data_IF_565323780605
#
_entry.id   IF_565323780605
#
_cell.length_a   1.000
_cell.length_b   1.000
_cell.length_c   1.000
_cell.angle_alpha   90.00
_cell.angle_beta   90.00
_cell.angle_gamma   90.00
#
_symmetry.space_group_name_H-M   'P 1'
#
loop_
_entity.id
_entity.type
_entity.pdbx_description
1 polymer ?
#
# COMPACT_ATOMS: atom_id res chain seq x y z
N UNK A 1 15.72 2.69 -3.58
CA UNK A 1 14.57 3.66 -3.18
C UNK A 1 13.66 2.96 -2.73
N UNK A 2 12.39 3.40 -1.47
CA UNK A 2 11.40 3.09 -1.57
C UNK A 2 9.88 3.64 -1.56
N UNK A 3 8.97 3.39 -2.17
CA UNK A 3 7.96 4.21 -1.99
C UNK A 3 6.78 3.76 -0.86
N UNK A 4 6.55 5.01 -0.23
CA UNK A 4 5.71 4.57 1.13
C UNK A 4 4.68 5.74 1.40
N UNK A 5 3.99 6.53 0.35
CA UNK A 5 3.04 7.57 -0.05
C UNK A 5 1.67 6.75 -0.34
N UNK A 6 1.00 7.07 0.40
CA UNK A 6 -0.52 7.05 -0.05
C UNK A 6 -1.19 7.30 -1.97
N UNK A 7 -1.78 6.87 -2.56
CA UNK A 7 -2.40 6.79 -3.63
C UNK A 7 -3.38 7.82 -3.41
N UNK A 8 -3.01 9.03 -4.18
CA UNK A 8 -4.33 10.11 -4.46
C UNK A 8 -3.88 11.13 -5.67
N UNK A 9 -4.58 11.65 -5.90
CA UNK A 9 -4.69 12.77 -7.05
C UNK A 9 -2.86 13.47 -7.10
N UNK A 10 -2.41 13.88 -6.36
CA UNK A 10 -0.63 14.10 -6.18
C UNK A 10 0.52 13.52 -6.20
N UNK A 11 -0.01 12.27 -5.98
CA UNK A 11 1.25 10.91 -5.99
C UNK A 11 0.66 9.75 -7.14
N UNK A 12 -0.25 10.13 -8.03
CA UNK A 12 -0.34 9.70 -9.28
C UNK A 12 0.74 9.32 -10.13
N UNK A 13 1.35 8.61 -10.43
CA UNK A 13 1.93 8.41 -11.15
C UNK A 13 3.82 9.13 -11.28
N UNK A 14 3.62 9.60 -9.44
CA UNK A 14 4.43 10.69 -9.02
C UNK A 14 5.49 9.64 -9.48
N UNK A 15 6.00 8.36 -9.94
CA UNK A 15 7.41 7.80 -10.13
C UNK A 15 7.13 7.43 -11.46
N UNK A 16 7.39 8.18 -12.51
CA UNK A 16 7.81 8.26 -13.99
C UNK A 16 9.15 7.91 -14.67
N UNK A 17 9.15 8.35 -15.70
CA UNK A 17 10.66 7.96 -16.66
C UNK A 17 11.57 8.89 -16.58
N UNK A 18 10.96 10.08 -16.08
CA UNK A 18 11.85 11.53 -16.06
C UNK A 18 12.38 11.09 -14.57
N UNK A 19 11.63 10.76 -13.39
CA UNK A 19 12.05 10.39 -11.97
C UNK A 19 13.14 8.91 -12.04
N UNK A 20 12.56 7.82 -13.21
CA UNK A 20 13.76 6.86 -13.03
C UNK A 20 15.28 7.21 -13.55
N UNK A 21 14.93 8.48 -14.70
CA UNK A 21 16.35 8.98 -15.32
C UNK A 21 16.81 9.85 -14.89
N UNK A 22 16.64 10.17 -13.38
CA UNK A 22 17.26 10.56 -12.43
C UNK A 22 18.24 9.82 -11.32
N UNK A 23 17.62 8.70 -11.25
CA UNK A 23 18.12 7.42 -10.24
C UNK A 23 19.38 7.09 -10.92
N UNK A 24 20.40 6.57 -10.12
CA UNK A 24 21.78 5.73 -10.23
C UNK A 24 20.79 4.49 -10.98
N UNK A 25 22.20 4.20 -12.12
CA UNK A 25 21.67 2.70 -12.90
C UNK A 25 22.27 1.54 -11.91
N UNK A 26 22.80 1.89 -10.37
CA UNK A 26 23.04 0.61 -9.37
C UNK A 26 21.48 0.81 -8.76
N UNK A 27 20.86 1.46 -8.65
CA UNK A 27 19.45 1.29 -7.87
C UNK A 27 19.31 0.38 -7.81
N UNK A 28 18.06 -0.07 -6.52
CA UNK A 28 17.24 -0.76 -6.69
C UNK A 28 16.07 -0.08 -6.09
N UNK A 29 14.84 -0.35 -6.91
CA UNK A 29 13.10 0.06 -6.89
C UNK A 29 12.26 -0.46 -5.73
N UNK A 30 11.94 0.06 -5.01
CA UNK A 30 11.17 -0.84 -3.94
C UNK A 30 9.73 -0.39 -3.97
N UNK A 31 8.54 -1.09 -4.26
CA UNK A 31 7.38 -0.38 -4.33
C UNK A 31 6.27 -1.29 -3.15
N UNK A 32 5.92 -0.79 -2.23
CA UNK A 32 5.22 -2.01 -1.19
C UNK A 32 4.13 -1.15 -0.55
N UNK A 33 3.70 -0.07 -1.64
CA UNK A 33 2.70 0.95 -0.96
C UNK A 33 1.56 0.95 -2.22
N UNK A 34 1.09 1.59 -3.45
CA UNK A 34 0.32 1.45 -4.28
C UNK A 34 0.80 1.28 -5.46
N UNK A 35 0.03 0.34 -6.07
CA UNK A 35 0.98 0.30 -7.83
C UNK A 35 0.82 1.36 -8.75
N UNK A 36 -0.19 1.66 -8.73
CA UNK A 36 -0.08 3.68 -9.55
C UNK A 36 0.29 4.35 -8.93
N UNK A 37 1.75 4.64 -7.98
CA UNK A 37 2.27 5.96 -7.58
C UNK A 37 2.96 5.88 -8.57
N UNK A 38 3.28 4.91 -9.09
CA UNK A 38 4.43 4.55 -10.37
C UNK A 38 3.67 4.31 -11.73
N UNK A 39 3.99 4.88 -13.09
CA UNK A 39 3.81 4.72 -13.85
C UNK A 39 4.28 3.34 -14.23
N UNK A 40 3.30 1.96 -14.47
CA UNK A 40 4.34 0.62 -14.67
C UNK A 40 4.91 0.37 -15.90
N UNK A 41 4.57 1.12 -17.31
CA UNK A 41 5.75 1.18 -18.60
C UNK A 41 6.53 1.88 -18.46
N UNK A 42 6.66 3.17 -17.74
CA UNK A 42 8.08 3.54 -17.69
C UNK A 42 9.01 3.12 -16.54
N UNK A 43 8.55 2.23 -15.98
CA UNK A 43 9.20 0.99 -14.87
C UNK A 43 9.81 0.29 -15.58
N UNK A 44 9.05 -0.30 -16.49
CA UNK A 44 9.35 -1.17 -17.13
C UNK A 44 10.66 -1.00 -18.14
N UNK A 45 10.39 0.35 -19.15
CA UNK A 45 11.44 0.33 -20.03
C UNK A 45 12.90 0.97 -19.16
N UNK A 46 12.78 1.51 -17.92
CA UNK A 46 13.65 1.71 -17.04
C UNK A 46 14.45 0.38 -16.15
N UNK A 47 13.73 -0.63 -16.47
CA UNK A 47 14.21 -2.37 -16.01
C UNK A 47 15.17 -2.31 -17.35
N UNK A 48 14.33 -2.57 -18.51
CA UNK A 48 15.10 -3.15 -19.70
C UNK A 48 16.25 -2.20 -20.44
N UNK A 49 16.18 -0.98 -20.18
CA UNK A 49 17.21 -0.14 -20.76
C UNK A 49 18.33 -0.20 -19.23
N UNK A 50 18.02 -0.83 -18.42
CA UNK A 50 19.58 -0.88 -17.03
C UNK A 50 19.47 0.32 -16.54
N UNK A 51 18.65 1.71 -16.64
CA UNK A 51 18.63 3.05 -15.88
C UNK A 51 18.71 2.84 -14.67
N UNK A 52 17.84 1.40 -14.07
CA UNK A 52 17.71 1.39 -12.59
C UNK A 52 18.55 -0.43 -12.36
N UNK A 53 18.95 -1.16 -11.52
CA UNK A 53 19.40 -2.04 -11.38
C UNK A 53 18.50 -3.00 -11.28
N UNK A 54 17.21 -2.68 -10.75
CA UNK A 54 16.35 -3.96 -10.54
C UNK A 54 15.09 -3.43 -9.76
N UNK A 55 13.92 -4.02 -9.34
CA UNK A 55 13.01 -3.37 -8.81
C UNK A 55 12.62 -4.43 -8.32
N UNK A 56 11.89 -4.57 -6.82
CA UNK A 56 11.09 -5.33 -6.19
C UNK A 56 9.50 -5.23 -5.91
N UNK A 57 8.68 -5.50 -6.31
CA UNK A 57 7.02 -4.77 -6.71
C UNK A 57 6.21 -5.62 -5.59
N UNK A 58 5.44 -5.26 -4.86
CA UNK A 58 4.61 -5.95 -3.99
C UNK A 58 3.01 -5.55 -4.72
N UNK A 59 3.46 -4.21 -5.50
CA UNK A 59 1.71 -3.70 -5.89
C UNK A 59 2.26 -3.61 -7.37
N UNK A 60 0.77 -3.30 -8.05
CA UNK A 60 0.65 -2.89 -9.31
C UNK A 60 -0.12 -2.40 -9.94
N UNK A 61 -0.24 -1.74 -10.86
CA UNK A 61 -1.55 -0.52 -11.70
C UNK A 61 -2.45 -1.19 -11.56
N UNK A 62 -2.73 -2.46 -12.28
CA UNK A 62 -3.72 -3.38 -11.92
C UNK A 62 -3.20 -4.97 -11.26
N UNK A 63 -4.00 -4.77 -10.83
CA UNK A 63 -4.13 -6.00 -9.38
C UNK A 63 -5.39 -6.95 -9.74
N UNK A 64 -5.24 -8.08 -9.76
CA UNK A 64 -4.27 -8.75 -9.71
C UNK A 64 -3.03 -8.82 -11.00
N UNK A 65 -1.53 -9.01 -10.86
CA UNK A 65 -0.81 -8.65 -12.04
C UNK A 65 -1.18 -9.58 -13.53
N UNK A 66 -0.80 -9.01 -14.73
CA UNK A 66 -1.87 -9.43 -15.63
C UNK A 66 -0.71 -11.07 -16.07
N UNK A 67 -1.19 -11.85 -16.21
CA UNK A 67 -0.15 -13.14 -16.82
C UNK A 67 0.92 -12.73 -17.76
N UNK A 68 0.43 -11.88 -18.89
CA UNK A 68 1.67 -11.53 -20.58
C UNK A 68 2.12 -10.62 -19.45
N UNK A 69 2.09 -9.87 -18.26
CA UNK A 69 3.00 -9.02 -17.92
C UNK A 69 4.17 -8.87 -18.42
N UNK A 70 5.23 -7.54 -18.79
CA UNK A 70 6.36 -7.48 -18.87
C UNK A 70 7.39 -7.95 -17.90
N UNK A 71 6.40 -7.69 -16.63
CA UNK A 71 7.55 -7.67 -15.59
C UNK A 71 7.66 -8.65 -14.98
N UNK A 72 6.95 -9.66 -15.13
CA UNK A 72 7.28 -11.24 -14.98
C UNK A 72 8.55 -11.78 -15.90
N UNK A 73 8.96 -11.51 -17.00
CA UNK A 73 9.67 -12.11 -17.80
C UNK A 73 11.62 -11.35 -17.71
N UNK A 74 11.30 -9.98 -16.74
CA UNK A 74 12.30 -9.09 -16.41
C UNK A 74 13.05 -10.13 -15.30
N UNK A 75 14.52 -10.24 -15.72
CA UNK A 75 15.52 -11.32 -14.52
C UNK A 75 15.93 -10.66 -13.63
N UNK A 76 15.51 -9.14 -13.38
CA UNK A 76 16.01 -8.27 -12.29
C UNK A 76 15.00 -7.93 -11.20
N UNK A 77 13.51 -8.09 -11.76
CA UNK A 77 12.05 -8.13 -11.17
C UNK A 77 11.75 -9.00 -9.87
N UNK A 78 12.11 -8.41 -8.69
CA UNK A 78 11.06 -9.73 -7.81
C UNK A 78 9.98 -9.22 -7.49
N UNK A 79 8.79 -10.11 -7.40
CA UNK A 79 7.00 -10.26 -7.43
C UNK A 79 6.42 -10.50 -6.78
N UNK A 80 5.78 -9.78 -5.77
CA UNK A 80 4.83 -10.63 -4.57
C UNK A 80 3.43 -10.25 -4.74
N UNK A 81 2.40 -11.02 -4.23
CA UNK A 81 1.24 -10.82 -4.75
C UNK A 81 0.51 -9.68 -3.44
N UNK A 82 0.77 -8.48 -3.21
CA UNK A 82 0.31 -8.11 -2.92
C UNK A 82 0.48 -8.53 -1.01
N UNK A 83 1.24 -8.64 -0.44
CA UNK A 83 1.33 -9.53 0.76
C UNK A 83 2.54 -9.21 1.41
N UNK A 84 2.97 -7.95 1.53
CA UNK A 84 3.76 -7.12 1.98
C UNK A 84 3.19 -6.54 3.41
N UNK A 85 1.96 -6.55 3.11
CA UNK A 85 1.40 -6.02 4.65
C UNK A 85 0.42 -7.42 5.81
N UNK A 86 0.66 -8.28 5.02
CA UNK A 86 0.35 -9.84 5.49
C UNK A 86 1.83 -10.45 6.28
N UNK A 87 1.84 -9.99 7.36
CA UNK A 87 3.01 -10.48 8.41
C UNK A 87 3.08 -11.76 8.83
N UNK A 88 3.72 -12.80 8.68
CA UNK A 88 4.03 -14.22 9.21
C UNK A 88 3.14 -14.31 10.44
N UNK A 89 1.68 -14.87 10.32
CA UNK A 89 1.53 -15.58 11.29
C UNK A 89 0.21 -14.97 12.35
N UNK A 90 -0.09 -15.74 13.11
CA UNK A 90 -1.41 -15.69 13.96
C UNK A 90 -1.35 -14.95 15.49
N UNK A 91 0.27 -13.93 15.34
CA UNK A 91 0.34 -13.09 16.52
C UNK A 91 0.20 -12.01 15.83
N UNK A 92 0.88 -11.33 14.58
CA UNK A 92 0.44 -10.50 13.99
C UNK A 92 -1.02 -9.72 14.18
N UNK A 93 -1.86 -11.30 13.62
CA UNK A 93 -3.40 -10.87 13.48
C UNK A 93 -4.15 -10.62 14.50
N UNK A 94 -3.51 -11.42 15.67
CA UNK A 94 -3.98 -11.51 17.03
C UNK A 94 -4.15 -9.88 17.71
N UNK A 95 -2.74 -9.35 18.12
CA UNK A 95 -2.34 -7.71 17.79
C UNK A 95 -3.41 -6.78 17.45
N UNK A 96 -3.43 -6.92 15.57
CA UNK A 96 -4.15 -6.23 15.35
C UNK A 96 -5.44 -6.07 15.99
N UNK A 97 -6.13 -7.52 15.63
CA UNK A 97 -8.15 -7.34 16.45
C UNK A 97 -8.01 -7.28 17.75
N UNK A 98 -7.03 -7.35 18.54
CA UNK A 98 -7.01 -6.61 19.98
C UNK A 98 -6.76 -4.98 19.94
N UNK A 99 -6.40 -4.36 19.07
CA UNK A 99 -6.20 -3.26 19.01
C UNK A 99 -7.59 -2.66 18.36
N UNK A 100 -7.80 -3.36 17.51
CA UNK A 100 -9.69 -2.76 17.30
C UNK A 100 -10.48 -3.24 17.89
N UNK A 101 -10.65 -3.68 18.72
CA UNK A 101 -11.38 -4.16 19.88
C UNK A 101 -11.38 -3.17 20.82
N UNK A 102 -10.48 -3.14 21.28
CA UNK A 102 -10.29 -2.37 22.26
C UNK A 102 -10.57 -0.85 21.83
N UNK A 103 -10.51 -0.38 20.91
CA UNK A 103 -10.64 0.72 19.90
C UNK A 103 -12.27 1.26 20.22
N UNK A 104 -12.64 -0.12 19.67
CA UNK A 104 -14.21 -0.12 19.86
C UNK A 104 -14.90 -0.14 20.81
N UNK A 105 -14.45 -0.80 22.30
CA UNK A 105 -14.85 -0.68 23.56
C UNK A 105 -14.92 1.39 23.48
N UNK A 106 -13.45 1.69 23.33
CA UNK A 106 -13.04 2.91 23.93
C UNK A 106 -14.46 4.19 23.17
N UNK A 107 -14.63 3.82 21.62
CA UNK A 107 -15.52 4.41 20.89
C UNK A 107 -17.10 3.94 21.73
N UNK A 108 -17.64 2.89 22.41
CA UNK A 108 -18.75 2.57 23.00
C UNK A 108 -18.54 3.01 24.21
N UNK A 109 -17.65 3.58 24.80
CA UNK A 109 -17.52 3.79 26.15
C UNK A 109 -17.31 5.74 25.84
N UNK A 110 -17.54 6.54 24.83
CA UNK A 110 -17.51 7.49 24.63
C UNK A 110 -15.79 8.28 24.50
N UNK A 111 -14.56 7.06 24.50
CA UNK A 111 -13.43 7.83 24.16
C UNK A 111 -12.79 7.68 23.31
N UNK A 112 -11.97 8.45 22.91
CA UNK A 112 -11.27 8.61 21.69
C UNK A 112 -10.67 7.20 21.18
N UNK A 113 -10.37 6.69 20.02
CA UNK A 113 -9.93 5.99 19.57
C UNK A 113 -8.26 6.12 20.41
N UNK A 114 -7.80 5.02 20.17
CA UNK A 114 -6.28 5.20 20.01
C UNK A 114 -5.48 5.51 18.82
N UNK A 115 -4.57 5.96 18.56
CA UNK A 115 -3.69 6.45 17.48
C UNK A 115 -4.47 7.48 16.30
N UNK A 116 -5.64 7.73 16.84
CA UNK A 116 -6.64 8.88 16.08
C UNK A 116 -6.23 9.74 15.22
N UNK A 117 -5.88 9.75 13.70
CA UNK A 117 -4.78 11.04 13.03
C UNK A 117 -6.09 12.51 12.72
N UNK A 118 -7.28 12.43 13.23
CA UNK A 118 -7.71 13.64 13.23
C UNK A 118 -9.11 13.54 14.40
N UNK A 119 -9.45 14.89 14.36
CA UNK A 119 -10.38 15.22 15.44
C UNK A 119 -12.11 14.61 14.81
N UNK A 120 -12.18 13.65 15.39
CA UNK A 120 -13.48 12.70 15.12
C UNK A 120 -14.28 13.21 16.32
N UNK A 121 -15.65 14.12 16.27
CA UNK A 121 -16.47 13.89 17.17
C UNK A 121 -17.55 12.54 17.45
N UNK A 122 -17.06 12.69 18.67
CA UNK A 122 -17.38 10.53 19.07
C UNK A 122 -18.81 11.25 19.40
N UNK A 123 -19.75 10.45 17.89
CA UNK A 123 -21.07 10.15 18.29
C UNK A 123 -21.55 9.15 19.17
N UNK A 124 -22.41 9.28 20.24
CA UNK A 124 -22.60 8.56 21.06
C UNK A 124 -23.69 8.40 20.69
N UNK A 125 -23.60 6.72 19.76
CA UNK A 125 -24.81 6.35 19.50
C UNK A 125 -25.64 5.67 20.80
N UNK A 126 -27.12 5.96 20.54
CA UNK A 126 -27.97 5.45 21.49
C UNK A 126 -27.73 4.50 21.97
N UNK A 127 -27.32 3.41 23.62
CA UNK A 127 -28.00 2.18 23.44
C UNK A 127 -29.15 1.89 22.74
N UNK A 128 -29.34 0.95 22.11
CA UNK A 128 -30.91 0.35 21.65
C UNK A 128 -31.72 1.31 20.35
N UNK A 129 -31.09 2.31 20.29
CA UNK A 129 -31.23 2.60 18.50
C UNK A 129 -31.18 1.64 17.64
N UNK A 130 -32.03 0.55 17.54
CA UNK A 130 -32.22 -0.44 15.83
C UNK A 130 -31.38 0.31 14.74
N UNK A 131 -30.28 -0.44 14.16
CA UNK A 131 -30.20 0.36 13.00
C UNK A 131 -31.65 0.55 11.87
N UNK A 132 -31.96 1.56 11.53
CA UNK A 132 -32.70 1.82 10.32
C UNK A 132 -32.87 0.97 8.70
N UNK A 133 -33.31 -0.08 8.85
CA UNK A 133 -33.44 -0.84 7.90
C UNK A 133 -32.97 -2.15 7.90
N UNK A 134 -32.97 -2.59 8.81
CA UNK A 134 -32.23 -4.22 9.41
C UNK A 134 -33.21 -4.78 9.93
#
# INVERSE_FOLDING_TARGET
ITVHVPLNASTYHMIDGEAFGKMRNDALFINTARGAVVKEADLIQALEEGKIAGACLDVYEQEPLAVHSPLRDLPNVILTPHTAGLPDGVRFHAGRYRFFADNIGRVENGMIPENALNDVPILRIPRGAGIPGV
#
